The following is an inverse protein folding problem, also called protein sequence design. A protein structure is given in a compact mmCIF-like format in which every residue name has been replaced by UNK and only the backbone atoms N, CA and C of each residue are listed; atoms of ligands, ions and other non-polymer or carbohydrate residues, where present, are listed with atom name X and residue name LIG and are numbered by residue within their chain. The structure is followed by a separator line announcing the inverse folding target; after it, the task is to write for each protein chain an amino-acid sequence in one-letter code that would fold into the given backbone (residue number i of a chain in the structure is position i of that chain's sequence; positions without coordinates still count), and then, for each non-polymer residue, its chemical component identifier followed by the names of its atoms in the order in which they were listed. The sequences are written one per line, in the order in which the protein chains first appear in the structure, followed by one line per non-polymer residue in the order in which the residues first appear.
data_IF_186318382843
#
_entry.id   IF_186318382843
#
_cell.length_a   1.000
_cell.length_b   1.000
_cell.length_c   1.000
_cell.angle_alpha   90.00
_cell.angle_beta   90.00
_cell.angle_gamma   90.00
#
_symmetry.space_group_name_H-M   'P 1'
#
loop_
_entity.id
_entity.type
_entity.pdbx_description
1 polymer ?
#
# COMPACT_ATOMS: atom_id res chain seq x y z
N UNK A 1 4.16 1.03 -17.36
CA UNK A 1 4.47 0.01 -18.25
C UNK A 1 4.69 0.27 -19.80
N UNK A 2 5.64 0.06 -20.25
CA UNK A 2 5.72 0.04 -22.05
C UNK A 2 4.73 -0.37 -23.23
N UNK A 3 3.95 0.15 -24.12
CA UNK A 3 3.50 -0.10 -24.67
C UNK A 3 3.54 -1.34 -25.51
N UNK A 4 4.73 -1.97 -25.62
CA UNK A 4 5.13 -3.10 -26.05
C UNK A 4 4.37 -4.66 -24.78
N UNK A 5 4.61 -4.61 -23.94
CA UNK A 5 4.29 -4.95 -22.90
C UNK A 5 3.18 -4.87 -22.25
N UNK A 6 1.91 -4.24 -22.67
CA UNK A 6 0.45 -4.17 -22.16
C UNK A 6 -0.29 -5.27 -22.67
N UNK A 7 -0.46 -6.16 -21.86
CA UNK A 7 -1.42 -7.51 -21.84
C UNK A 7 -2.72 -6.57 -20.95
N UNK A 8 -3.58 -7.34 -21.54
CA UNK A 8 -5.17 -8.00 -20.37
C UNK A 8 -5.07 -8.16 -19.59
N UNK A 9 -4.20 -9.21 -19.62
CA UNK A 9 -4.27 -10.74 -18.40
C UNK A 9 -5.59 -11.18 -18.53
N UNK A 10 -5.82 -11.83 -17.11
CA UNK A 10 -6.63 -12.97 -16.88
C UNK A 10 -7.99 -12.01 -16.16
N UNK A 11 -7.68 -10.85 -15.44
CA UNK A 11 -8.34 -10.43 -14.40
C UNK A 11 -9.91 -9.86 -15.27
N UNK A 12 -10.09 -9.93 -16.31
CA UNK A 12 -11.29 -9.56 -16.88
C UNK A 12 -12.19 -10.61 -16.72
N UNK A 13 -12.03 -11.89 -16.49
CA UNK A 13 -12.77 -13.03 -16.81
C UNK A 13 -12.85 -13.27 -15.37
N UNK A 14 -12.55 -13.05 -14.22
CA UNK A 14 -13.21 -12.84 -13.12
C UNK A 14 -14.39 -11.23 -12.86
N UNK A 15 -13.77 -10.70 -13.21
CA UNK A 15 -14.36 -9.35 -13.49
C UNK A 15 -15.75 -8.94 -14.15
N UNK A 16 -16.34 -10.15 -14.80
CA UNK A 16 -17.62 -10.34 -15.96
C UNK A 16 -18.23 -11.68 -15.40
N UNK A 17 -17.52 -12.77 -14.67
CA UNK A 17 -17.92 -13.79 -13.92
C UNK A 17 -17.87 -15.03 -14.70
N UNK A 18 -17.07 -14.94 -15.96
CA UNK A 18 -16.02 -16.07 -17.02
C UNK A 18 -15.69 -17.30 -15.82
N UNK A 19 -14.89 -16.36 -14.98
CA UNK A 19 -14.55 -17.08 -13.95
C UNK A 19 -14.65 -17.05 -12.95
N UNK A 20 -14.34 -17.71 -11.64
CA UNK A 20 -14.80 -17.20 -9.93
C UNK A 20 -13.24 -17.89 -9.51
N UNK A 21 -12.80 -17.11 -8.64
CA UNK A 21 -11.99 -16.98 -7.76
C UNK A 21 -12.19 -18.14 -6.53
N UNK A 22 -11.02 -18.95 -6.09
CA UNK A 22 -11.24 -20.31 -5.83
C UNK A 22 -11.66 -20.10 -3.62
N UNK A 23 -10.93 -18.88 -3.41
CA UNK A 23 -11.04 -18.64 -2.48
C UNK A 23 -11.10 -17.07 -1.98
N UNK A 24 -11.35 -16.03 -0.91
CA UNK A 24 -11.51 -14.75 -0.79
C UNK A 24 -10.18 -14.34 -0.97
N UNK A 25 -9.88 -13.00 -1.73
CA UNK A 25 -8.49 -12.80 -2.00
C UNK A 25 -8.45 -11.30 -1.88
N UNK A 26 -7.98 -11.15 -0.77
CA UNK A 26 -7.64 -9.58 0.06
C UNK A 26 -6.14 -9.31 -1.10
N UNK A 27 -6.20 -7.99 -1.50
CA UNK A 27 -5.54 -7.68 -2.61
C UNK A 27 -5.09 -5.90 -2.55
N UNK A 28 -3.79 -5.85 -2.26
CA UNK A 28 -3.40 -4.46 -2.86
C UNK A 28 -3.04 -4.13 -4.12
N UNK A 29 -3.06 -2.67 -4.68
CA UNK A 29 -2.36 -2.44 -6.21
C UNK A 29 -0.80 -2.34 -5.92
N UNK A 30 -0.23 -2.54 -6.95
CA UNK A 30 1.50 -2.32 -7.33
C UNK A 30 1.49 -1.18 -8.22
N UNK A 31 2.55 -1.48 -9.03
CA UNK A 31 2.96 -0.08 -9.91
C UNK A 31 2.22 -0.85 -11.27
N UNK A 32 1.52 -1.99 -11.31
CA UNK A 32 1.15 -2.27 -12.66
C UNK A 32 -0.41 -2.88 -12.73
N UNK A 33 -1.28 -1.64 -12.24
CA UNK A 33 -2.40 -1.72 -12.18
C UNK A 33 -3.69 -1.01 -13.53
N UNK A 34 -4.86 -1.35 -13.54
CA UNK A 34 -5.60 -0.29 -13.99
C UNK A 34 -6.23 0.32 -13.12
N UNK A 35 -5.61 1.31 -12.74
CA UNK A 35 -5.65 2.63 -11.79
C UNK A 35 -6.85 3.30 -11.72
N UNK A 36 -7.01 3.35 -12.80
CA UNK A 36 -8.72 4.09 -13.21
C UNK A 36 -9.70 3.38 -12.01
N UNK A 37 -10.17 2.60 -12.81
CA UNK A 37 -10.43 1.74 -11.66
C UNK A 37 -10.59 1.18 -10.28
N UNK A 38 -9.31 0.75 -10.08
CA UNK A 38 -8.57 1.03 -8.47
C UNK A 38 -9.36 2.41 -7.79
N UNK A 39 -9.07 3.23 -8.35
CA UNK A 39 -9.08 4.80 -7.34
C UNK A 39 -10.19 4.98 -7.82
N UNK A 40 -10.88 4.60 -8.35
CA UNK A 40 -12.83 4.41 -8.09
C UNK A 40 -12.94 3.98 -6.93
N UNK A 41 -12.57 2.72 -6.21
CA UNK A 41 -12.13 1.91 -4.83
C UNK A 41 -11.49 2.78 -4.32
N UNK A 42 -10.95 3.85 -4.36
CA UNK A 42 -10.00 4.59 -2.79
C UNK A 42 -9.96 4.31 -1.76
N UNK A 43 -11.35 3.96 -1.08
CA UNK A 43 -11.31 3.62 0.42
C UNK A 43 -11.58 1.96 0.45
N UNK A 44 -11.65 1.21 -0.38
CA UNK A 44 -11.71 -0.43 -0.98
C UNK A 44 -12.69 -0.28 -1.73
N UNK A 45 -12.75 -2.02 -1.77
CA UNK A 45 -14.33 -2.56 -2.32
C UNK A 45 -14.07 -3.69 -3.19
N UNK A 46 -14.97 -4.64 -3.68
CA UNK A 46 -14.89 -5.64 -4.36
C UNK A 46 -14.44 -5.50 -5.60
N UNK A 47 -13.38 -5.85 -6.01
CA UNK A 47 -12.93 -5.75 -7.67
C UNK A 47 -13.69 -6.99 -8.42
N UNK A 48 -13.73 -7.79 -7.74
CA UNK A 48 -14.70 -9.25 -8.29
C UNK A 48 -15.15 -9.89 -6.68
N UNK A 49 -16.61 -10.52 -7.79
CA UNK A 49 -16.62 -11.37 -6.45
C UNK A 49 -15.79 -12.44 -5.60
N UNK A 50 -15.35 -13.15 -4.81
CA UNK A 50 -14.09 -13.09 -3.83
C UNK A 50 -13.05 -12.56 -4.18
N UNK A 51 -12.83 -11.31 -4.78
CA UNK A 51 -11.49 -10.22 -4.54
C UNK A 51 -11.70 -9.25 -4.03
N UNK A 52 -11.17 -8.82 -3.12
CA UNK A 52 -11.14 -7.85 -2.17
C UNK A 52 -10.09 -6.78 -1.93
N UNK A 53 -10.32 -5.41 -2.63
CA UNK A 53 -9.20 -4.33 -2.70
C UNK A 53 -9.20 -3.35 -1.42
N UNK A 54 -8.27 -3.24 -0.47
CA UNK A 54 -7.94 -2.69 0.48
C UNK A 54 -8.36 -1.03 0.45
N UNK A 55 -7.92 -0.56 -0.86
CA UNK A 55 -8.08 0.65 -1.29
C UNK A 55 -6.61 1.37 -1.48
N UNK A 56 -6.39 2.40 -1.59
CA UNK A 56 -5.61 3.39 -1.46
C UNK A 56 -4.64 2.91 0.06
N UNK A 57 -5.28 2.98 0.43
CA UNK A 57 -4.80 2.12 2.27
C UNK A 57 -6.24 1.54 2.94
N UNK A 58 -6.06 0.67 3.69
CA UNK A 58 -7.08 -0.04 4.33
C UNK A 58 -6.66 -0.74 5.69
N UNK A 59 -7.77 -1.45 6.72
CA UNK A 59 -7.71 -2.22 7.69
C UNK A 59 -8.78 -2.63 7.71
N UNK A 60 -8.73 -4.26 7.50
CA UNK A 60 -9.56 -5.15 8.07
C UNK A 60 -9.90 -6.41 8.74
N UNK A 61 -10.67 -7.04 9.27
CA UNK A 61 -10.58 -8.55 9.75
C UNK A 61 -11.33 -9.55 9.23
N UNK A 62 -10.02 -10.29 8.83
CA UNK A 62 -10.58 -11.66 8.44
C UNK A 62 -10.70 -12.73 9.03
N UNK A 63 -11.47 -13.60 9.84
CA UNK A 63 -12.03 -13.82 10.45
C UNK A 63 -10.81 -14.23 11.72
N UNK A 64 -10.96 -12.90 12.44
CA UNK A 64 -10.36 -12.25 13.69
C UNK A 64 -8.67 -12.17 13.51
N UNK A 65 -8.26 -12.29 12.54
CA UNK A 65 -7.51 -11.99 11.95
C UNK A 65 -7.00 -10.52 11.31
N UNK A 66 -6.45 -9.53 11.88
CA UNK A 66 -6.65 -7.73 11.42
C UNK A 66 -5.36 -7.98 10.34
N UNK A 67 -6.20 -7.63 8.82
CA UNK A 67 -5.21 -7.31 7.94
C UNK A 67 -5.07 -5.83 8.10
N UNK A 68 -3.97 -5.34 7.56
CA UNK A 68 -3.46 -3.85 7.15
C UNK A 68 -3.12 -3.67 5.96
N UNK A 69 -2.73 -2.65 5.17
CA UNK A 69 -1.56 -2.33 3.93
C UNK A 69 -2.22 -1.17 3.05
N UNK A 70 -1.35 -0.92 2.23
CA UNK A 70 -1.38 0.64 1.49
C UNK A 70 -1.06 -0.25 0.42
N UNK A 71 -1.31 0.60 -0.80
CA UNK A 71 -0.83 0.59 -2.37
C UNK A 71 -0.08 1.35 -2.83
N UNK A 72 0.84 1.00 -4.18
CA UNK A 72 1.67 1.67 -4.86
C UNK A 72 2.71 1.48 -4.12
N UNK A 73 3.78 2.32 -4.92
CA UNK A 73 5.32 2.35 -4.70
C UNK A 73 5.81 3.88 -4.18
N UNK A 74 7.08 3.62 -3.84
CA UNK A 74 7.09 5.16 -2.63
C UNK A 74 8.18 5.57 -4.25
N UNK A 75 8.09 7.01 -3.75
CA UNK A 75 8.45 7.85 -5.47
C UNK A 75 8.58 9.21 -3.78
N UNK A 76 9.63 9.58 -3.94
CA UNK A 76 9.94 11.12 -3.08
C UNK A 76 9.29 12.30 -3.72
N UNK A 77 9.40 12.48 -5.21
CA UNK A 77 8.76 13.58 -5.40
C UNK A 77 6.92 13.90 -5.57
N UNK A 78 6.36 12.81 -5.09
CA UNK A 78 4.96 12.74 -4.72
C UNK A 78 4.80 12.38 -3.78
N UNK A 79 5.69 11.73 -2.39
CA UNK A 79 5.05 11.78 -1.12
C UNK A 79 4.49 12.27 -0.25
N UNK A 80 4.64 13.76 -0.75
CA UNK A 80 4.16 14.71 0.48
C UNK A 80 3.05 15.37 -0.40
N UNK A 81 2.36 15.00 -1.71
CA UNK A 81 1.38 15.62 -2.69
C UNK A 81 -0.11 15.00 -1.95
N UNK A 82 -0.79 15.77 -2.49
CA UNK A 82 -2.47 15.25 -2.60
C UNK A 82 -2.76 14.11 -3.86
N UNK A 83 -3.91 13.39 -4.15
CA UNK A 83 -4.54 12.79 -4.96
C UNK A 83 -4.85 13.70 -6.28
N UNK A 84 -3.73 14.25 -6.88
CA UNK A 84 -4.19 15.55 -8.14
C UNK A 84 -4.67 13.75 -9.45
N UNK A 85 -4.63 13.34 -9.85
CA UNK A 85 -4.68 12.23 -10.77
C UNK A 85 -6.03 12.01 -11.08
N UNK A 86 -6.59 12.01 -12.19
CA UNK A 86 -8.09 12.19 -12.29
C UNK A 86 -8.13 11.77 -14.00
N UNK A 87 -9.05 10.44 -14.54
CA UNK A 87 -8.34 10.11 -15.65
C UNK A 87 -9.69 10.91 -16.41
N UNK A 88 -9.02 11.38 -17.85
CA UNK A 88 -8.40 10.63 -18.94
C UNK A 88 -6.72 10.95 -18.03
N UNK A 89 -5.98 9.57 -18.12
CA UNK A 89 -4.51 9.86 -17.16
C UNK A 89 -3.61 10.08 -18.86
N UNK A 90 -2.92 10.69 -18.36
CA UNK A 90 -1.52 11.37 -19.08
C UNK A 90 -0.70 10.50 -18.85
N UNK A 91 1.03 10.71 -19.75
CA UNK A 91 1.59 9.91 -19.20
C UNK A 91 2.52 10.19 -17.92
N UNK A 92 2.48 11.52 -17.15
CA UNK A 92 2.67 11.54 -15.68
C UNK A 92 1.70 10.99 -14.69
N UNK A 93 0.50 11.74 -14.69
CA UNK A 93 -0.48 10.91 -14.27
C UNK A 93 -0.97 9.74 -14.04
N UNK A 94 -0.45 8.77 -14.92
CA UNK A 94 -0.34 7.53 -15.46
C UNK A 94 0.16 6.64 -14.49
N UNK A 95 1.63 7.38 -14.00
CA UNK A 95 2.88 7.03 -12.84
C UNK A 95 2.44 7.23 -11.77
N UNK A 96 2.01 8.69 -11.45
CA UNK A 96 1.98 9.11 -10.17
C UNK A 96 0.68 8.38 -9.37
N UNK A 97 -0.34 7.67 -9.99
CA UNK A 97 -1.85 7.65 -9.57
C UNK A 97 -1.23 6.52 -8.59
N UNK A 98 -0.26 5.60 -9.23
CA UNK A 98 0.42 4.10 -7.93
C UNK A 98 1.28 4.79 -6.95
N UNK A 99 2.00 5.69 -6.90
CA UNK A 99 3.01 6.58 -5.91
C UNK A 99 1.83 6.54 -4.70
N UNK A 100 2.42 5.81 -3.25
CA UNK A 100 2.20 5.61 -2.16
C UNK A 100 2.20 7.44 -1.43
N UNK A 101 1.46 7.91 -1.63
CA UNK A 101 1.56 9.36 -0.56
C UNK A 101 1.35 9.25 1.25
N UNK A 102 2.36 9.87 1.74
CA UNK A 102 1.95 10.14 3.45
C UNK A 102 1.11 10.05 4.15
N UNK A 103 0.14 10.61 3.67
CA UNK A 103 -1.50 10.70 4.17
C UNK A 103 -1.71 8.52 4.32
N UNK A 104 -1.63 8.31 3.60
CA UNK A 104 -2.13 7.08 3.76
C UNK A 104 -1.21 6.29 5.14
N UNK A 105 0.17 6.18 4.79
CA UNK A 105 0.93 5.77 5.45
C UNK A 105 0.48 6.25 7.17
N UNK A 106 0.54 7.76 7.30
CA UNK A 106 0.21 8.49 8.49
C UNK A 106 -1.04 7.74 9.53
N UNK A 107 -2.07 7.70 8.44
CA UNK A 107 -3.51 6.92 8.98
C UNK A 107 -3.18 5.36 9.33
N UNK A 108 -2.40 4.64 8.33
CA UNK A 108 -1.46 3.36 9.48
C UNK A 108 -1.61 3.57 10.82
N UNK A 109 -0.27 4.16 10.73
CA UNK A 109 0.43 4.74 11.74
C UNK A 109 -0.82 5.23 13.02
N UNK A 110 -1.71 5.49 12.93
CA UNK A 110 -3.03 5.97 14.24
C UNK A 110 -3.23 4.66 14.65
N UNK A 111 -3.59 3.50 14.02
CA UNK A 111 -4.24 2.56 14.14
C UNK A 111 -3.21 2.33 15.63
N UNK A 112 -3.93 1.50 16.73
CA UNK A 112 -3.31 1.08 17.93
C UNK A 112 -2.38 -0.39 17.71
N UNK A 113 -1.45 0.21 18.58
CA UNK A 113 0.05 0.46 17.98
C UNK A 113 -0.34 -1.53 18.85
N UNK A 114 1.08 -2.58 18.93
CA UNK A 114 0.94 -3.86 19.11
C UNK A 114 0.58 -4.09 20.92
N UNK A 115 0.20 -2.99 21.86
CA UNK A 115 0.05 -3.15 23.17
C UNK A 115 -1.50 -2.44 23.19
N UNK A 116 -2.17 -2.16 22.48
CA UNK A 116 -3.76 -1.69 22.31
C UNK A 116 -4.22 -3.13 21.94
N UNK A 117 -3.91 -3.28 20.32
CA UNK A 117 -5.09 -3.49 19.26
C UNK A 117 -4.36 -4.06 18.57
N UNK A 118 -3.50 -5.23 18.31
CA UNK A 118 -2.25 -5.66 17.65
C UNK A 118 -2.50 -5.79 16.03
N UNK A 119 -1.94 -5.48 15.40
CA UNK A 119 -2.32 -5.92 14.18
C UNK A 119 -1.77 -7.02 13.23
N UNK A 120 -1.58 -8.04 13.39
CA UNK A 120 -1.53 -9.06 12.54
C UNK A 120 -0.62 -9.33 11.31
N UNK A 121 -1.39 -8.65 10.33
CA UNK A 121 -0.62 -8.66 8.82
C UNK A 121 -0.94 -7.36 7.96
N UNK A 122 0.35 -6.87 8.09
CA UNK A 122 0.44 -5.69 7.25
C UNK A 122 1.26 -6.07 5.98
N UNK A 123 0.27 -5.53 4.05
CA UNK A 123 0.73 -5.80 3.51
C UNK A 123 1.03 -4.80 2.39
N UNK A 124 2.31 -4.36 1.77
CA UNK A 124 2.87 -3.28 1.01
C UNK A 124 3.30 -4.08 -0.46
N UNK A 125 3.24 -3.47 -1.33
CA UNK A 125 3.68 -3.58 -2.72
C UNK A 125 5.26 -3.37 -2.17
N UNK A 126 6.24 -2.43 -2.24
CA UNK A 126 7.01 -2.65 -1.90
C UNK A 126 7.56 -2.47 -0.88
N UNK A 127 9.22 -3.08 -0.46
CA UNK A 127 9.74 -3.28 0.76
C UNK A 127 9.96 -1.96 1.50
N UNK A 128 9.49 -2.59 2.98
CA UNK A 128 9.95 -1.12 4.02
C UNK A 128 11.56 -1.14 3.80
N UNK A 129 11.77 0.15 3.45
CA UNK A 129 13.47 0.40 4.20
C UNK A 129 14.33 -0.20 5.05
N UNK A 130 15.12 -1.02 4.73
CA UNK A 130 16.22 -1.25 5.67
C UNK A 130 15.85 -2.76 6.01
N UNK A 131 14.57 -3.43 5.58
CA UNK A 131 14.05 -4.58 5.77
C UNK A 131 14.89 -6.16 5.80
N UNK A 132 16.00 -5.65 4.35
CA UNK A 132 17.02 -6.90 3.67
C UNK A 132 17.83 -6.86 4.98
N UNK A 133 17.88 -5.90 6.17
CA UNK A 133 19.14 -6.33 7.46
C UNK A 133 18.35 -7.08 8.37
N UNK A 134 17.27 -7.56 8.16
CA UNK A 134 16.68 -8.50 9.13
C UNK A 134 17.08 -10.04 8.79
N UNK A 135 17.41 -10.09 7.26
CA UNK A 135 17.63 -11.57 6.56
C UNK A 135 19.19 -11.91 6.17
N UNK A 136 19.34 -13.08 5.05
CA UNK A 136 20.50 -13.22 4.83
C UNK A 136 20.74 -12.24 3.41
N UNK A 137 21.62 -11.00 3.94
CA UNK A 137 22.10 -10.63 2.35
C UNK A 137 22.88 -10.81 1.63
N UNK A 138 23.81 -12.13 1.78
CA UNK A 138 24.59 -12.57 1.21
C UNK A 138 24.10 -13.27 0.43
N UNK A 139 22.78 -14.16 0.38
CA UNK A 139 21.90 -14.72 -0.39
C UNK A 139 21.00 -13.91 -1.40
N UNK A 140 20.80 -12.69 -0.92
CA UNK A 140 20.28 -11.64 -1.89
C UNK A 140 21.13 -11.09 -2.63
N UNK A 141 22.21 -10.71 -2.38
CA UNK A 141 23.13 -10.34 -3.36
C UNK A 141 23.58 -11.30 -3.95
N UNK A 142 23.50 -12.68 -3.57
CA UNK A 142 24.35 -13.49 -5.20
C UNK A 142 22.97 -13.94 -6.11
N UNK A 143 21.85 -13.58 -5.61
CA UNK A 143 20.58 -13.61 -6.65
C UNK A 143 20.03 -12.44 -7.35
N UNK A 144 20.27 -11.27 -6.82
CA UNK A 144 20.19 -10.00 -7.32
C UNK A 144 21.46 -8.78 -6.74
N UNK A 145 22.51 -8.55 -7.33
CA UNK A 145 23.76 -7.99 -7.06
C UNK A 145 23.55 -6.83 -7.16
N UNK A 146 22.40 -6.23 -8.08
CA UNK A 146 22.05 -5.05 -8.27
C UNK A 146 21.85 -3.91 -7.21
N UNK A 147 21.04 -4.83 -6.28
CA UNK A 147 20.32 -4.22 -5.26
C UNK A 147 21.32 -3.87 -3.89
N UNK A 148 23.06 -4.79 -3.81
CA UNK A 148 23.41 -4.15 -2.92
C UNK A 148 23.76 -2.58 -2.87
N UNK A 149 23.61 -1.62 -3.92
CA UNK A 149 23.97 -0.51 -3.81
C UNK A 149 22.88 -0.02 -2.34
N UNK A 150 21.85 -0.13 -3.44
CA UNK A 150 20.56 0.91 -2.61
C UNK A 150 20.51 -0.13 -1.50
N UNK A 151 20.63 -1.46 -1.15
CA UNK A 151 20.95 -1.78 0.39
C UNK A 151 21.42 -1.25 1.01
N UNK A 152 22.79 -1.07 0.84
CA UNK A 152 23.73 -0.75 1.29
C UNK A 152 23.60 1.15 1.95
N UNK A 153 23.37 1.57 0.81
CA UNK A 153 23.08 3.15 1.11
C UNK A 153 21.79 3.52 2.03
N UNK A 154 20.47 2.62 1.96
CA UNK A 154 19.53 2.69 2.72
C UNK A 154 18.68 3.44 1.59
N UNK A 155 18.79 3.58 -0.01
CA UNK A 155 17.46 3.81 -0.47
C UNK A 155 16.85 2.72 -1.14
N UNK A 156 16.77 1.55 -1.20
CA UNK A 156 16.19 0.60 -1.41
C UNK A 156 14.54 0.48 -0.38
N UNK A 157 14.08 0.26 -1.23
CA UNK A 157 12.22 0.51 -0.72
C UNK A 157 12.03 1.28 -0.18
N UNK A 158 10.78 1.50 0.57
CA UNK A 158 9.53 2.67 1.48
C UNK A 158 10.54 3.22 2.55
N UNK A 159 10.58 4.12 2.83
CA UNK A 159 10.84 5.17 3.80
C UNK A 159 9.65 5.39 4.98
N UNK A 160 8.43 5.09 4.46
CA UNK A 160 7.30 5.33 4.98
C UNK A 160 7.16 3.93 5.44
N UNK A 161 6.97 2.62 4.71
CA UNK A 161 6.77 1.18 5.21
C UNK A 161 7.60 0.74 6.23
N UNK A 162 9.28 1.38 6.37
CA UNK A 162 10.07 1.33 7.48
C UNK A 162 9.18 1.93 8.72
N UNK A 163 9.18 3.66 8.79
CA UNK A 163 8.37 4.53 9.71
C UNK A 163 7.48 3.52 10.33
N UNK A 164 6.36 2.88 9.58
CA UNK A 164 4.91 2.06 9.93
C UNK A 164 5.15 0.65 10.56
N UNK A 165 6.25 -0.07 10.12
CA UNK A 165 6.90 -1.05 10.74
C UNK A 165 7.23 -0.84 11.76
N UNK A 166 8.18 0.04 12.56
CA UNK A 166 8.22 0.17 13.56
C UNK A 166 7.47 0.61 14.81
N UNK A 167 6.49 1.79 13.97
CA UNK A 167 4.95 1.93 15.00
C UNK A 167 4.33 0.99 15.17
N UNK A 168 3.75 0.05 14.32
CA UNK A 168 2.64 -0.85 14.62
C UNK A 168 3.71 -2.05 14.70
N UNK A 169 4.81 -2.39 14.43
CA UNK A 169 5.24 -3.85 14.66
C UNK A 169 4.54 -5.20 14.96
N UNK A 170 3.56 -5.45 13.23
CA UNK A 170 3.02 -6.16 13.39
C UNK A 170 3.70 -7.63 13.08
N UNK A 171 3.08 -8.50 13.56
CA UNK A 171 3.03 -10.00 13.77
C UNK A 171 3.91 -10.36 12.30
N UNK A 172 3.33 -10.06 11.07
CA UNK A 172 3.54 -9.98 9.77
C UNK A 172 3.88 -9.17 8.70
N UNK A 173 4.93 -9.17 8.46
CA UNK A 173 5.42 -7.66 6.85
C UNK A 173 5.01 -8.80 5.69
N UNK A 174 4.31 -8.54 4.62
CA UNK A 174 4.38 -8.94 3.16
C UNK A 174 4.34 -8.22 2.66
N UNK A 175 5.53 -8.43 1.57
CA UNK A 175 6.00 -7.36 0.15
C UNK A 175 6.15 -8.42 -0.87
N UNK A 176 6.52 -7.73 -2.27
CA UNK A 176 6.83 -8.05 -3.52
C UNK A 176 7.70 -7.53 -3.97
N UNK A 177 7.64 -7.07 -5.32
CA UNK A 177 8.34 -5.88 -6.62
C UNK A 177 9.51 -6.23 -6.31
N UNK A 178 10.54 -7.55 -6.21
CA UNK A 178 11.88 -7.31 -6.10
C UNK A 178 11.61 -8.20 -6.90
N UNK A 179 11.15 -8.88 -7.60
CA UNK A 179 10.79 -10.75 -8.02
C UNK A 179 11.94 -11.62 -7.24
N UNK A 180 11.97 -11.59 -6.00
CA UNK A 180 12.75 -12.16 -5.37
C UNK A 180 12.00 -12.98 -3.81
N UNK A 181 12.15 -14.17 -3.47
CA UNK A 181 11.39 -14.79 -2.11
C UNK A 181 13.10 -14.48 -1.38
N UNK A 182 12.58 -13.43 -0.20
CA UNK A 182 13.21 -12.98 0.85
C UNK A 182 12.63 -13.26 2.06
N UNK A 183 13.16 -14.23 2.91
CA UNK A 183 12.71 -13.87 4.54
C UNK A 183 13.78 -13.06 5.73
N UNK A 184 13.36 -12.41 6.33
CA UNK A 184 14.07 -11.60 7.15
C UNK A 184 12.98 -11.22 8.44
N UNK A 185 13.94 -11.25 9.68
CA UNK A 185 13.06 -11.46 11.05
C UNK A 185 13.88 -9.88 11.70
N UNK A 186 12.84 -9.44 11.73
CA UNK A 186 13.25 -7.30 12.56
C UNK A 186 12.90 -7.54 14.20
N UNK A 187 13.77 -7.63 15.17
CA UNK A 187 13.91 -7.35 16.39
C UNK A 187 13.12 -5.87 16.59
N UNK A 188 12.12 -5.45 17.73
CA UNK A 188 12.06 -4.24 17.96
C UNK A 188 12.37 -4.25 19.60
N UNK A 189 13.04 -3.05 19.89
CA UNK A 189 13.61 -2.92 20.85
C UNK A 189 11.97 -2.53 21.99
N UNK A 190 12.15 -2.97 23.27
CA UNK A 190 11.24 -3.14 24.10
C UNK A 190 11.35 -1.82 24.85
N UNK A 191 10.70 -0.82 24.64
CA UNK A 191 10.82 -0.19 25.96
C UNK A 191 10.64 -0.25 27.29
N UNK A 192 12.23 0.10 27.23
CA UNK A 192 12.29 0.02 29.03
C UNK A 192 11.58 1.35 29.87
N UNK A 193 10.86 1.06 30.61
CA UNK A 193 10.05 1.78 31.27
C UNK A 193 11.40 1.68 32.44
N UNK A 194 11.37 3.42 32.43
CA UNK A 194 12.36 4.00 33.52
C UNK A 194 12.35 3.20 34.87
N UNK A 195 13.01 2.12 35.54
CA UNK A 195 13.68 1.74 36.56
C UNK A 195 15.06 1.55 36.64
N UNK A 196 15.86 2.87 36.65
CA UNK A 196 17.37 2.67 36.74
C UNK A 196 17.58 1.71 38.06
N UNK A 197 18.19 0.85 38.11
CA UNK A 197 19.72 0.77 39.42
C UNK A 197 19.87 -0.74 39.33
N UNK A 198 21.20 -0.51 38.90
CA UNK A 198 22.19 -1.71 38.90
C UNK A 198 22.33 -2.74 38.69
N UNK A 199 22.95 -3.17 37.91
CA UNK A 199 23.84 -4.74 37.90
C UNK A 199 24.46 -5.17 36.90
N UNK A 200 25.22 -5.15 36.71
CA UNK A 200 26.21 -5.65 35.80
C UNK A 200 25.92 -6.36 34.26
N UNK A 201 27.09 -6.55 33.28
CA UNK A 201 27.13 -7.33 32.49
C UNK A 201 27.98 -8.83 32.93
N UNK A 202 26.83 -9.72 32.91
CA UNK A 202 27.68 -11.13 32.70
C UNK A 202 27.00 -11.81 31.60
N UNK A 203 27.40 -12.81 31.08
CA UNK A 203 27.25 -14.10 30.54
C UNK A 203 26.22 -14.67 30.41
N UNK A 204 26.13 -15.08 29.20
CA UNK A 204 25.41 -16.19 28.16
C UNK A 204 25.64 -17.15 29.30
N UNK A 205 24.74 -17.62 30.02
CA UNK A 205 24.33 -18.77 30.52
C UNK A 205 22.75 -19.27 30.47
N UNK A 206 22.32 -20.59 29.54
CA UNK A 206 21.18 -20.84 30.15
C UNK A 206 21.01 -21.25 31.33
N UNK A 207 19.69 -20.67 31.83
CA UNK A 207 19.76 -21.07 32.77
C UNK A 207 18.51 -22.49 32.93
N UNK A 208 18.46 -23.38 32.55
CA UNK A 208 17.35 -24.80 32.90
C UNK A 208 16.92 -24.40 34.21
N UNK A 209 15.99 -24.08 34.00
CA UNK A 209 14.79 -24.20 35.72
C UNK A 209 13.45 -25.10 34.77
N UNK A 210 13.75 -26.20 35.06
CA UNK A 210 12.08 -26.85 34.87
C UNK A 210 10.55 -25.43 35.32
N UNK A 211 9.87 -25.78 34.62
CA UNK A 211 8.52 -25.10 34.63
C UNK A 211 8.05 -23.26 34.09
N UNK A 212 9.62 -22.76 33.31
CA UNK A 212 8.72 -22.19 32.24
C UNK A 212 7.86 -22.56 30.78
N UNK A 213 6.37 -22.40 31.19
CA UNK A 213 5.63 -22.58 30.19
C UNK A 213 5.95 -22.01 29.29
N UNK A 214 6.25 -23.33 28.04
CA UNK A 214 7.03 -22.54 26.87
C UNK A 214 6.08 -21.88 25.68
N UNK A 215 4.68 -21.76 25.94
CA UNK A 215 3.62 -20.81 25.74
C UNK A 215 3.71 -19.35 25.71
N UNK A 216 3.84 -18.65 27.18
CA UNK A 216 4.32 -17.83 27.72
C UNK A 216 5.35 -17.18 26.94
N UNK A 217 6.74 -17.81 26.82
CA UNK A 217 8.00 -17.56 25.62
C UNK A 217 7.68 -17.18 24.98
N UNK A 218 6.69 -18.07 24.21
CA UNK A 218 6.58 -17.89 22.36
C UNK A 218 5.77 -16.87 22.46
N UNK A 219 4.87 -15.89 23.28
CA UNK A 219 3.90 -14.71 22.66
C UNK A 219 5.15 -13.82 23.13
N UNK A 220 5.54 -13.74 24.06
CA UNK A 220 6.54 -12.93 24.30
C UNK A 220 7.76 -13.05 23.49
N UNK A 221 7.91 -13.76 22.98
CA UNK A 221 9.12 -13.72 22.03
C UNK A 221 8.17 -13.04 20.64
N UNK A 222 7.04 -13.46 20.14
CA UNK A 222 6.26 -12.85 19.28
C UNK A 222 6.03 -11.30 19.23
N UNK A 223 5.99 -10.93 20.33
CA UNK A 223 5.76 -9.40 20.82
C UNK A 223 7.08 -8.36 20.25
N UNK A 224 8.19 -8.83 20.47
CA UNK A 224 9.64 -8.13 20.32
C UNK A 224 10.02 -8.42 18.65
N UNK A 225 9.33 -9.53 17.75
CA UNK A 225 9.38 -9.14 16.44
C UNK A 225 8.50 -9.18 15.56
N UNK A 226 8.60 -8.94 14.18
CA UNK A 226 7.82 -8.80 12.59
C UNK A 226 8.48 -9.82 12.26
N UNK A 227 8.02 -10.24 11.41
CA UNK A 227 8.27 -11.57 10.45
C UNK A 227 8.12 -11.03 9.29
N UNK A 228 9.51 -10.91 8.33
CA UNK A 228 9.12 -10.19 7.12
C UNK A 228 9.09 -11.34 6.00
N UNK A 229 8.43 -11.35 4.53
CA UNK A 229 8.12 -12.34 4.09
C UNK A 229 8.34 -11.23 2.38
N UNK A 230 8.80 -11.78 1.50
CA UNK A 230 8.45 -11.19 -0.04
C UNK A 230 8.62 -12.47 -0.61
N UNK A 231 7.19 -12.06 -1.92
CA UNK A 231 7.64 -13.06 -2.67
C UNK A 231 8.02 -12.76 -4.05
N UNK A 232 8.30 -14.24 -4.72
CA UNK A 232 8.60 -14.19 -6.70
C UNK A 232 7.14 -13.57 -7.26
N UNK A 233 7.71 -13.05 -8.81
CA UNK A 233 6.34 -13.10 -9.76
C UNK A 233 5.76 -13.91 -10.06
N UNK A 234 4.64 -14.32 -10.25
CA UNK A 234 3.61 -15.41 -10.57
C UNK A 234 4.11 -16.24 -12.12
N UNK A 235 5.70 -16.80 -11.99
CA UNK A 235 6.19 -17.24 -12.93
C UNK A 235 6.36 -18.49 -12.97
N UNK A 236 6.63 -19.34 -13.87
CA UNK A 236 7.04 -20.86 -13.92
C UNK A 236 8.46 -21.14 -12.97
N UNK A 237 8.55 -21.53 -12.52
CA UNK A 237 9.54 -22.13 -11.80
C UNK A 237 10.10 -21.29 -10.54
N UNK A 238 9.17 -20.51 -10.11
CA UNK A 238 9.57 -19.19 -9.30
C UNK A 238 8.80 -19.34 -8.00
N UNK A 239 9.11 -18.45 -6.89
CA UNK A 239 8.87 -19.24 -5.66
C UNK A 239 7.80 -17.51 -5.53
N UNK A 240 6.83 -17.77 -5.98
CA UNK A 240 5.31 -16.97 -6.11
C UNK A 240 4.43 -16.88 -5.05
N UNK A 241 4.46 -18.24 -4.38
CA UNK A 241 3.07 -18.40 -3.24
C UNK A 241 3.87 -19.16 -2.37
N UNK A 242 3.16 -19.18 -1.01
CA UNK A 242 3.84 -19.50 0.42
C UNK A 242 2.29 -19.80 1.11
N UNK A 243 2.57 -21.03 1.83
CA UNK A 243 1.18 -21.38 2.75
C UNK A 243 2.03 -21.12 4.21
N UNK A 244 1.32 -20.18 4.68
CA UNK A 244 1.39 -19.59 6.18
C UNK A 244 0.28 -19.87 6.95
N UNK A 245 0.42 -21.11 8.25
CA UNK A 245 -0.17 -20.94 9.15
C UNK A 245 -0.30 -19.95 10.24
N UNK A 246 -0.94 -19.21 10.22
CA UNK A 246 -1.68 -17.76 11.30
C UNK A 246 -2.36 -17.99 12.14
N UNK A 247 -1.71 -18.51 13.94
CA UNK A 247 -3.05 -18.84 14.85
C UNK A 247 -4.31 -17.38 14.59
N UNK A 248 -5.51 -17.35 15.33
CA UNK A 248 -6.54 -16.88 15.38
C UNK A 248 -6.67 -16.63 16.88
N UNK A 249 -6.83 -15.55 17.43
CA UNK A 249 -7.98 -15.45 18.77
C UNK A 249 -8.58 -16.45 18.45
N UNK A 250 -9.67 -16.99 19.67
CA UNK A 250 -10.43 -18.33 19.71
C UNK A 250 -11.72 -17.87 18.91
N UNK A 251 -11.80 -17.71 17.82
CA UNK A 251 -12.89 -17.41 16.74
C UNK A 251 -13.38 -19.75 17.15
N UNK A 252 -14.59 -19.65 17.23
CA UNK A 252 -15.27 -21.31 17.66
C UNK A 252 -15.00 -22.17 16.02
N UNK A 253 -14.80 -23.35 16.51
CA UNK A 253 -14.39 -24.14 15.38
C UNK A 253 -15.89 -24.42 15.26
N UNK A 254 -16.14 -24.09 13.38
CA UNK A 254 -16.82 -24.39 12.38
C UNK A 254 -17.73 -23.37 11.88
N UNK A 255 -17.64 -22.37 12.73
CA UNK A 255 -18.00 -20.61 12.36
C UNK A 255 -17.61 -20.32 10.80
N UNK A 256 -18.47 -19.76 9.89
CA UNK A 256 -17.91 -19.34 8.72
C UNK A 256 -16.78 -18.03 8.76
N UNK A 257 -15.80 -18.02 7.69
CA UNK A 257 -14.83 -16.92 8.18
C UNK A 257 -15.37 -15.73 7.32
N UNK A 258 -15.53 -14.73 7.93
CA UNK A 258 -16.16 -13.30 7.88
C UNK A 258 -15.33 -12.46 7.33
N UNK A 259 -15.36 -11.88 6.90
CA UNK A 259 -14.77 -10.74 6.48
C UNK A 259 -15.47 -9.36 6.97
N UNK A 260 -15.26 -8.52 8.16
CA UNK A 260 -15.60 -7.18 8.60
C UNK A 260 -14.83 -5.95 8.66
N UNK A 261 -14.76 -4.84 8.41
CA UNK A 261 -14.71 -3.60 8.35
C UNK A 261 -14.29 -3.16 10.04
N UNK A 262 -13.28 -2.22 9.76
CA UNK A 262 -12.07 -2.01 11.40
C UNK A 262 -13.14 -0.33 11.53
N UNK A 263 -13.71 -0.60 12.51
CA UNK A 263 -14.02 0.78 13.12
C UNK A 263 -13.21 1.56 12.95
N UNK A 264 -11.65 1.14 13.59
CA UNK A 264 -10.73 2.11 14.78
C UNK A 264 -9.77 2.94 13.19
N UNK A 265 -9.84 1.63 12.13
CA UNK A 265 -9.43 2.16 10.65
C UNK A 265 -10.59 3.28 9.93
N UNK A 266 -11.57 2.89 10.32
CA UNK A 266 -12.70 3.95 9.82
C UNK A 266 -12.52 5.66 10.76
N UNK A 267 -12.70 5.33 11.74
CA UNK A 267 -12.67 6.52 12.62
C UNK A 267 -10.93 7.17 12.39
N UNK A 268 -10.33 6.75 12.56
CA UNK A 268 -9.27 7.81 11.71
C UNK A 268 -9.39 7.94 10.37
N UNK A 269 -9.62 7.03 9.09
CA UNK A 269 -9.86 7.79 8.15
C UNK A 269 -10.98 9.32 8.11
N UNK A 270 -12.26 9.32 9.06
CA UNK A 270 -13.03 10.37 9.47
C UNK A 270 -12.31 11.62 9.85
N UNK A 271 -11.40 10.90 11.55
CA UNK A 271 -10.31 12.58 12.19
C UNK A 271 -9.84 12.83 11.29
N UNK A 272 -9.35 12.34 10.16
CA UNK A 272 -8.14 12.72 9.32
C UNK A 272 -8.67 13.23 8.08
N UNK A 273 -10.09 13.23 7.84
CA UNK A 273 -10.52 13.77 6.18
C UNK A 273 -10.10 14.94 5.81
N UNK A 274 -9.18 16.10 6.62
CA UNK A 274 -8.95 17.32 6.24
C UNK A 274 -7.13 17.02 5.74
N UNK A 275 -6.93 15.40 6.03
CA UNK A 275 -5.71 15.48 4.86
C UNK A 275 -5.79 15.10 3.86
N UNK A 276 -7.00 14.73 3.46
CA UNK A 276 -7.55 14.11 2.24
C UNK A 276 -7.52 15.30 0.73
N UNK A 277 -6.61 15.10 -0.64
CA UNK A 277 -6.69 16.63 -0.86
C UNK A 277 -6.15 16.09 -2.49
N UNK A 278 -7.56 16.38 -3.07
CA UNK A 278 -7.05 16.22 -4.69
C UNK A 278 -6.57 17.01 -5.57
N UNK A 279 -5.20 18.06 -4.91
CA UNK A 279 -4.88 18.87 -5.55
C UNK A 279 -2.99 18.21 -5.74
N UNK A 280 -2.24 18.67 -6.49
CA UNK A 280 -1.00 18.62 -6.69
C UNK A 280 -0.12 19.38 -5.67
N UNK A 281 -0.94 20.12 -4.40
CA UNK A 281 0.43 21.22 -3.71
C UNK A 281 0.41 19.82 -2.30
N UNK A 282 1.57 20.24 -1.70
CA UNK A 282 1.95 19.73 -0.13
C UNK A 282 0.92 19.14 0.48
N UNK A 283 0.43 18.36 1.21
CA UNK A 283 -0.40 18.13 2.39
C UNK A 283 0.56 18.04 3.45
N UNK A 284 -0.49 18.85 4.22
CA UNK A 284 0.26 19.17 5.62
C UNK A 284 -0.58 17.82 6.88
N UNK A 285 0.30 16.86 7.00
CA UNK A 285 -0.26 15.88 7.66
C UNK A 285 0.39 16.14 9.25
N UNK A 286 -0.23 16.75 10.10
CA UNK A 286 -0.01 16.95 10.89
C UNK A 286 -0.50 16.31 12.48
N UNK A 287 0.48 16.43 13.44
CA UNK A 287 0.27 15.26 14.44
C UNK A 287 -1.28 15.46 15.22
N UNK A 288 -1.89 14.28 14.95
CA UNK A 288 -3.02 14.02 15.28
C UNK A 288 -3.18 13.04 16.67
N UNK A 289 -3.60 12.73 17.54
CA UNK A 289 -3.93 11.97 18.42
C UNK A 289 -5.27 11.05 17.80
N UNK A 290 -4.57 9.64 18.48
CA UNK A 290 -4.97 8.47 17.91
C UNK A 290 -6.73 8.35 18.19
N UNK A 291 -7.48 7.80 17.63
CA UNK A 291 -8.90 7.98 17.69
C UNK A 291 -9.22 6.97 18.83
N UNK A 292 -9.57 7.88 19.49
CA UNK A 292 -10.63 7.62 21.03
C UNK A 292 -11.53 5.96 21.58
N UNK A 293 -11.51 5.10 22.12
CA UNK A 293 -12.48 4.13 22.19
C UNK A 293 -14.13 4.46 22.02
N UNK A 294 -14.30 5.77 22.63
CA UNK A 294 -15.66 6.86 22.37
C UNK A 294 -15.89 6.66 20.67
N UNK A 295 -14.99 7.33 20.10
CA UNK A 295 -15.01 7.72 18.41
C UNK A 295 -14.84 6.20 17.87
N UNK A 296 -14.43 5.42 18.29
CA UNK A 296 -14.15 3.83 17.95
C UNK A 296 -15.86 3.34 18.17
N UNK A 297 -16.29 3.69 19.14
CA UNK A 297 -17.21 2.61 18.79
C UNK A 297 -18.93 3.51 18.53
N UNK A 298 -18.37 4.76 18.71
CA UNK A 298 -19.64 5.53 17.81
C UNK A 298 -19.53 5.16 16.55
N UNK A 299 -18.38 5.15 15.86
CA UNK A 299 -17.68 4.58 14.32
C UNK A 299 -18.25 3.39 14.21
N UNK A 300 -18.38 2.65 14.92
CA UNK A 300 -18.99 1.16 14.91
C UNK A 300 -20.34 0.96 14.94
N UNK A 301 -21.64 1.57 16.12
CA UNK A 301 -22.28 2.06 15.80
C UNK A 301 -23.15 2.29 14.29
N UNK A 302 -22.48 3.40 13.68
CA UNK A 302 -22.72 4.17 13.13
C UNK A 302 -22.35 3.30 11.22
N UNK A 303 -21.39 2.26 11.58
CA UNK A 303 -21.57 1.30 10.73
C UNK A 303 -22.42 0.64 10.85
N UNK A 304 -23.42 -0.84 11.81
CA UNK A 304 -24.09 -1.25 11.47
C UNK A 304 -25.50 -0.57 11.41
N UNK A 305 -25.66 0.68 11.52
CA UNK A 305 -27.18 1.31 11.49
C UNK A 305 -26.83 1.27 9.76
N UNK A 306 -25.83 2.39 9.08
CA UNK A 306 -26.24 1.97 7.72
C UNK A 306 -25.71 0.70 6.84
N UNK A 307 -25.17 -0.31 7.67
CA UNK A 307 -24.76 -1.48 7.15
C UNK A 307 -25.70 -2.84 7.34
N UNK A 308 -27.27 -2.56 7.20
CA UNK A 308 -28.16 -3.16 8.05
C UNK A 308 -27.88 -3.83 9.19
N UNK A 309 -27.34 -3.34 10.44
CA UNK A 309 -26.77 -3.98 11.84
C UNK A 309 -25.14 -4.90 11.85
N UNK A 310 -24.85 -5.10 10.82
CA UNK A 310 -23.48 -6.19 10.97
C UNK A 310 -21.67 -5.12 10.53
N UNK A 311 -21.13 -5.61 10.82
CA UNK A 311 -19.66 -5.22 10.29
C UNK A 311 -19.11 -5.93 9.18
N UNK A 312 -19.85 -6.55 8.48
CA UNK A 312 -19.87 -7.83 7.24
C UNK A 312 -19.39 -6.97 6.00
N UNK A 313 -18.45 -6.81 5.99
CA UNK A 313 -17.99 -6.91 3.97
C UNK A 313 -18.75 -7.49 3.63
N UNK A 314 -19.94 -7.55 3.14
CA UNK A 314 -20.42 -8.85 1.77
C UNK A 314 -20.16 -8.81 0.75
N UNK A 315 -20.47 -10.41 0.09
CA UNK A 315 -19.42 -10.30 -1.34
C UNK A 315 -20.64 -10.00 -2.23
N UNK A 316 -22.08 -9.76 -1.94
CA UNK A 316 -23.06 -9.49 -2.81
C UNK A 316 -22.78 -7.60 -2.84
N UNK A 317 -22.21 -7.18 -2.50
CA UNK A 317 -21.36 -5.66 -2.50
C UNK A 317 -20.75 -5.09 -4.03
N UNK A 318 -20.37 -6.46 -4.21
CA UNK A 318 -19.30 -6.10 -5.29
C UNK A 318 -20.70 -5.67 -6.43
N UNK A 319 -20.20 -4.64 -7.18
CA UNK A 319 -21.07 -3.96 -8.64
C UNK A 319 -19.96 -3.71 -9.64
N UNK A 320 -20.52 -4.37 -10.90
CA UNK A 320 -20.00 -4.41 -12.07
C UNK A 320 -19.83 -2.70 -12.21
N UNK A 321 -19.20 -1.71 -12.56
CA UNK A 321 -19.29 -0.46 -13.41
C UNK A 321 -19.39 -0.16 -14.52
N UNK A 322 -18.52 -0.87 -15.44
CA UNK A 322 -18.51 -0.93 -16.56
C UNK A 322 -18.80 -2.32 -17.45
N UNK A 323 -18.97 -2.49 -18.49
CA UNK A 323 -18.87 -3.65 -19.57
C UNK A 323 -17.38 -4.28 -19.85
N UNK A 324 -17.73 -5.28 -19.43
CA UNK A 324 -16.30 -5.88 -19.91
C UNK A 324 -15.88 -6.04 -20.91
N UNK A 325 -14.61 -6.41 -21.73
CA UNK A 325 -14.22 -6.33 -22.77
C UNK A 325 -15.24 -7.44 -23.79
N UNK A 326 -15.35 -6.35 -25.17
CA UNK A 326 -16.25 -6.93 -26.01
C UNK A 326 -15.36 -8.45 -26.33
N UNK A 327 -15.72 -9.43 -26.68
CA UNK A 327 -15.18 -9.87 -28.07
C UNK A 327 -15.99 -9.52 -28.97
N UNK A 328 -15.38 -8.91 -29.52
CA UNK A 328 -14.97 -8.64 -31.18
C UNK A 328 -13.74 -9.20 -31.69
N UNK A 329 -14.19 -9.91 -32.37
CA UNK A 329 -13.14 -10.33 -33.56
C UNK A 329 -12.14 -9.47 -34.35
N UNK A 330 -11.38 -9.04 -34.27
CA UNK A 330 -10.47 -8.16 -35.13
C UNK A 330 -10.31 -6.51 -35.53
N UNK A 331 -11.78 -6.17 -34.69
CA UNK A 331 -12.04 -5.16 -34.85
C UNK A 331 -11.07 -4.11 -34.08
N UNK A 332 -9.77 -3.42 -34.58
CA UNK A 332 -8.89 -2.32 -33.79
C UNK A 332 -9.97 -1.65 -33.37
N UNK A 333 -10.02 -1.07 -32.19
CA UNK A 333 -10.25 -0.01 -30.83
C UNK A 333 -10.24 1.01 -31.57
N UNK A 334 -11.21 1.72 -32.11
CA UNK A 334 -10.85 3.05 -32.94
C UNK A 334 -10.23 4.08 -32.68
N UNK A 335 -9.38 4.22 -32.87
CA UNK A 335 -7.98 5.27 -31.94
C UNK A 335 -8.12 6.46 -31.90
N UNK A 336 -9.83 6.69 -32.74
CA UNK A 336 -10.37 8.04 -31.99
C UNK A 336 -11.25 7.88 -31.14
N UNK A 337 -11.47 6.80 -30.03
CA UNK A 337 -12.38 6.85 -29.10
C UNK A 337 -11.48 6.90 -28.27
N UNK A 338 -10.15 6.12 -28.22
CA UNK A 338 -9.20 6.71 -26.95
C UNK A 338 -8.03 7.87 -26.93
N UNK A 339 -8.46 9.20 -28.26
CA UNK A 339 -7.74 10.39 -28.47
C UNK A 339 -8.77 11.16 -28.09
N UNK A 340 -9.67 10.97 -27.89
CA UNK A 340 -10.82 11.85 -27.60
C UNK A 340 -11.55 11.97 -26.23
N UNK A 341 -10.77 12.07 -25.29
CA UNK A 341 -10.84 11.99 -23.82
C UNK A 341 -11.00 10.06 -23.30
N UNK A 342 -10.45 9.92 -22.74
CA UNK A 342 -10.93 8.84 -21.76
C UNK A 342 -12.04 9.23 -21.24
N UNK A 343 -13.08 8.65 -20.72
CA UNK A 343 -14.33 8.42 -20.20
C UNK A 343 -14.19 8.72 -18.61
N UNK A 344 -14.43 10.40 -18.40
CA UNK A 344 -14.68 10.59 -16.76
C UNK A 344 -15.11 9.55 -15.68
N UNK A 345 -14.44 9.47 -14.75
CA UNK A 345 -14.94 8.43 -13.99
C UNK A 345 -16.45 8.53 -13.75
N UNK A 346 -16.88 7.50 -13.62
CA UNK A 346 -18.50 7.54 -13.18
C UNK A 346 -18.66 7.57 -11.97
N UNK A 347 -17.55 7.60 -10.41
CA UNK A 347 -17.58 7.00 -9.67
C UNK A 347 -17.63 5.37 -9.43
N UNK A 348 -18.14 4.97 -8.04
CA UNK A 348 -18.31 3.54 -7.64
C UNK A 348 -19.18 3.40 -6.59
N UNK A 349 -20.56 2.55 -6.59
CA UNK A 349 -21.52 2.49 -5.84
C UNK A 349 -20.98 1.84 -4.21
N UNK A 350 -20.12 1.21 -4.37
CA UNK A 350 -19.15 0.60 -2.97
C UNK A 350 -18.39 1.90 -2.49
N UNK A 351 -17.70 2.71 -3.05
CA UNK A 351 -16.79 3.53 -2.77
C UNK A 351 -18.10 4.93 -1.80
N UNK A 352 -19.50 4.98 -2.58
CA UNK A 352 -20.34 6.07 -1.49
C UNK A 352 -20.76 5.36 -0.49
N UNK A 353 -20.87 4.09 -0.78
CA UNK A 353 -21.18 3.49 0.68
C UNK A 353 -20.10 3.36 1.27
N UNK A 354 -19.28 3.41 1.47
CA UNK A 354 -18.16 3.43 2.22
C UNK A 354 -17.99 5.10 2.82
N UNK A 355 -18.02 5.65 1.68
CA UNK A 355 -18.11 7.60 2.41
C UNK A 355 -19.38 7.22 3.07
N UNK A 356 -20.36 7.26 2.81
CA UNK A 356 -21.48 7.11 3.68
C UNK A 356 -21.47 7.18 5.32
N UNK A 357 -20.89 5.60 5.27
CA UNK A 357 -20.41 4.97 6.30
C UNK A 357 -19.86 5.83 7.52
N UNK A 358 -18.63 5.97 6.93
CA UNK A 358 -17.42 7.13 7.61
C UNK A 358 -17.89 8.19 8.10
N UNK A 359 -19.30 8.96 7.02
CA UNK A 359 -19.66 9.87 7.07
C UNK A 359 -18.49 11.16 6.48
N UNK A 360 -17.98 10.95 5.71
CA UNK A 360 -16.84 11.83 4.94
C UNK A 360 -17.53 12.39 3.74
N UNK A 361 -17.05 13.20 2.49
CA UNK A 361 -16.95 14.16 1.72
C UNK A 361 -16.46 12.96 0.63
N UNK A 362 -16.76 13.35 -0.32
CA UNK A 362 -16.05 12.71 -2.14
C UNK A 362 -14.92 14.10 -2.13
N UNK A 363 -13.39 13.70 -2.10
CA UNK A 363 -12.29 14.17 -2.26
C UNK A 363 -11.94 14.14 -3.39
N UNK A 364 -11.58 12.44 -3.03
CA UNK A 364 -10.39 11.63 -4.52
C UNK A 364 -11.10 11.08 -5.45
N UNK A 365 -12.23 10.65 -4.87
CA UNK A 365 -13.44 10.34 -5.59
C UNK A 365 -14.32 11.00 -6.14
N UNK A 366 -15.40 10.89 -7.22
CA UNK A 366 -16.29 11.40 -7.46
C UNK A 366 -17.33 10.32 -6.72
N UNK A 367 -19.09 10.87 -6.81
CA UNK A 367 -20.11 9.60 -6.52
C UNK A 367 -20.57 9.49 -7.95
N UNK A 368 -21.40 8.36 -7.27
CA UNK A 368 -21.92 7.22 -8.51
C UNK A 368 -23.04 8.31 -9.28
N UNK A 369 -22.56 8.29 -10.21
CA UNK A 369 -23.70 8.72 -11.56
C UNK A 369 -24.37 7.81 -12.11
N UNK A 370 -24.13 6.61 -11.86
CA UNK A 370 -25.56 5.41 -12.61
C UNK A 370 -25.34 5.28 -13.86
N UNK A 371 -25.71 4.47 -14.62
CA UNK A 371 -26.06 4.65 -16.00
C UNK A 371 -27.46 4.39 -16.13
N UNK A 372 -27.81 5.58 -17.15
CA UNK A 372 -29.27 6.22 -16.78
C UNK A 372 -30.12 4.50 -17.43
N UNK A 373 -31.39 4.43 -17.28
CA UNK A 373 -31.94 3.89 -18.17
C UNK A 373 -31.94 4.12 -19.77
N UNK A 374 -31.19 3.26 -20.15
CA UNK A 374 -30.92 3.17 -21.81
C UNK A 374 -31.52 1.84 -21.99
N UNK A 375 -32.76 1.65 -22.83
CA UNK A 375 -33.59 0.10 -23.29
C UNK A 375 -32.79 -0.36 -24.10
N UNK A 376 -32.87 -2.00 -24.11
CA UNK A 376 -33.09 -2.67 -24.79
C UNK A 376 -33.03 -4.11 -24.28
N UNK A 377 -34.30 -4.39 -24.45
CA UNK A 377 -34.73 -5.95 -24.27
C UNK A 377 -34.50 -6.73 -22.92
N UNK A 378 -35.89 -7.28 -22.47
CA UNK A 378 -35.54 -8.12 -21.05
C UNK A 378 -35.17 -9.55 -21.67
N UNK A 379 -34.21 -10.12 -21.81
CA UNK A 379 -34.51 -11.66 -21.76
C UNK A 379 -33.88 -12.40 -20.39
N UNK A 380 -34.52 -12.94 -19.97
CA UNK A 380 -34.11 -13.93 -18.68
C UNK A 380 -33.11 -14.57 -18.79
N UNK A 381 -31.62 -14.00 -18.33
CA UNK A 381 -29.91 -15.37 -18.45
C UNK A 381 -30.85 -16.29 -17.61
N UNK A 382 -30.47 -17.36 -17.97
CA UNK A 382 -30.71 -18.75 -17.40
C UNK A 382 -29.18 -18.86 -16.95
N UNK A 383 -29.45 -19.37 -15.55
CA UNK A 383 -28.21 -19.65 -14.69
C UNK A 383 -28.02 -21.30 -15.44
N UNK A 384 -26.40 -21.42 -16.26
CA UNK A 384 -26.07 -22.42 -15.84
C UNK A 384 -26.09 -23.65 -15.08
N UNK A 385 -25.81 -24.65 -15.05
CA UNK A 385 -25.81 -25.84 -14.01
C UNK A 385 -24.47 -26.23 -13.67
N UNK A 386 -24.20 -26.33 -12.37
CA UNK A 386 -21.95 -26.96 -12.31
C UNK A 386 -21.79 -27.74 -13.23
N UNK A 387 -22.65 -28.76 -13.55
CA UNK A 387 -22.35 -29.55 -14.61
C UNK A 387 -21.96 -29.14 -15.79
N UNK A 388 -22.65 -28.17 -16.09
CA UNK A 388 -22.23 -27.54 -17.85
C UNK A 388 -21.20 -26.79 -17.84
N UNK A 389 -20.49 -26.61 -16.65
CA UNK A 389 -19.40 -26.01 -16.33
C UNK A 389 -17.90 -27.10 -16.70
N UNK A 390 -18.02 -27.77 -16.25
CA UNK A 390 -16.79 -29.09 -15.77
C UNK A 390 -16.77 -29.76 -17.20
N UNK A 391 -17.54 -29.17 -18.41
CA UNK A 391 -18.08 -30.37 -19.44
C UNK A 391 -16.64 -28.77 -20.42
N UNK A 392 -16.64 -27.66 -20.38
CA UNK A 392 -15.73 -26.51 -21.00
C UNK A 392 -14.26 -26.78 -20.32
N UNK A 393 -14.03 -27.14 -19.62
CA UNK A 393 -12.47 -27.16 -19.07
C UNK A 393 -11.62 -28.20 -19.32
N UNK A 394 -12.31 -28.59 -20.46
CA UNK A 394 -10.90 -29.49 -21.79
C UNK A 394 -10.91 -29.06 -22.87
N UNK A 395 -9.55 -28.62 -23.13
CA UNK A 395 -8.72 -27.98 -23.77
C UNK A 395 -8.43 -26.35 -24.02
N UNK A 396 -7.46 -26.05 -24.02
CA UNK A 396 -6.60 -24.89 -24.03
C UNK A 396 -5.93 -24.33 -22.81
N UNK A 397 -5.04 -25.11 -22.24
CA UNK A 397 -4.05 -24.21 -21.22
C UNK A 397 -2.89 -24.51 -22.32
N UNK A 398 -2.76 -23.27 -23.43
CA UNK A 398 -1.59 -22.82 -23.42
C UNK A 398 -1.11 -21.91 -23.09
N UNK A 399 -0.35 -21.33 -22.14
CA UNK A 399 0.36 -19.98 -22.14
C UNK A 399 1.26 -20.07 -23.14
N UNK A 400 1.14 -19.23 -24.24
CA UNK A 400 2.33 -18.84 -25.02
C UNK A 400 3.32 -18.51 -23.83
N UNK A 401 4.32 -19.31 -23.75
CA UNK A 401 5.63 -18.85 -23.36
C UNK A 401 6.59 -18.93 -24.49
N UNK A 402 7.28 -17.36 -24.37
CA UNK A 402 8.70 -17.17 -25.19
C UNK A 402 9.63 -18.84 -24.60
N UNK A 403 9.61 -19.83 -25.68
CA UNK A 403 10.61 -20.64 -25.58
C UNK A 403 11.95 -20.03 -25.72
N UNK A 404 13.12 -19.87 -24.59
CA UNK A 404 14.10 -19.47 -24.63
C UNK A 404 14.91 -21.05 -24.47
N UNK A 405 15.60 -21.72 -25.40
CA UNK A 405 16.27 -22.57 -25.68
C UNK A 405 17.54 -22.79 -24.81
N UNK A 406 17.37 -23.91 -24.26
CA UNK A 406 18.84 -23.87 -23.20
C UNK A 406 19.33 -24.62 -24.03
N UNK A 407 20.87 -24.22 -24.29
CA UNK A 407 22.50 -24.96 -24.60
C UNK A 407 22.78 -25.46 -23.56
N UNK A 408 22.52 -27.02 -23.75
CA UNK A 408 23.48 -27.70 -23.05
C UNK A 408 24.75 -28.06 -23.73
N UNK A 409 26.10 -27.86 -22.79
CA UNK A 409 27.19 -28.60 -22.92
C UNK A 409 28.52 -27.84 -23.62
N UNK A 410 29.51 -28.15 -22.83
CA UNK A 410 30.76 -27.66 -23.12
C UNK A 410 32.07 -27.19 -22.26
N UNK A 411 32.65 -27.78 -22.01
CA UNK A 411 33.93 -27.53 -21.07
C UNK A 411 34.66 -26.44 -21.86
N UNK A 412 35.59 -25.18 -21.11
CA UNK A 412 36.10 -24.29 -21.96
C UNK A 412 36.45 -23.06 -21.44
N UNK A 413 37.37 -22.63 -20.50
CA UNK A 413 37.75 -22.00 -19.93
C UNK A 413 37.84 -20.68 -21.14
N UNK A 414 37.28 -18.93 -20.43
CA UNK A 414 37.74 -18.36 -21.39
C UNK A 414 36.73 -16.99 -20.00
N UNK A 415 36.83 -15.47 -20.27
CA UNK A 415 36.84 -14.56 -19.60
C UNK A 415 35.00 -14.09 -19.99
N UNK A 416 34.09 -13.58 -18.48
CA UNK A 416 33.02 -13.53 -18.63
C UNK A 416 32.61 -12.58 -18.95
N UNK A 417 31.74 -12.82 -19.91
CA UNK A 417 30.79 -11.60 -20.71
C UNK A 417 29.38 -11.95 -20.02
N UNK A 418 29.19 -11.15 -19.20
CA UNK A 418 27.43 -10.74 -18.54
C UNK A 418 26.41 -11.28 -19.51
N UNK A 419 25.51 -12.18 -19.09
CA UNK A 419 24.43 -12.23 -19.87
C UNK A 419 23.13 -11.22 -19.51
N UNK A 420 22.71 -10.54 -20.14
CA UNK A 420 21.61 -9.56 -19.95
C UNK A 420 20.18 -10.37 -19.11
N UNK A 421 19.23 -10.21 -18.14
CA UNK A 421 18.10 -10.95 -18.02
C UNK A 421 17.05 -9.79 -18.19
N UNK A 422 16.76 -9.91 -19.73
CA UNK A 422 15.55 -9.45 -19.94
C UNK A 422 14.42 -8.97 -19.35
N UNK A 423 14.26 -9.04 -18.55
CA UNK A 423 13.09 -9.03 -17.76
C UNK A 423 13.72 -7.75 -16.10
N UNK A 424 15.12 -7.01 -16.37
CA UNK A 424 15.07 -6.03 -15.30
C UNK A 424 14.45 -4.75 -15.45
N UNK A 425 14.05 -4.88 -14.58
CA UNK A 425 13.24 -3.42 -13.74
C UNK A 425 14.16 -2.30 -13.78
N UNK A 426 14.51 -1.51 -15.24
CA UNK A 426 15.25 -0.35 -14.41
C UNK A 426 14.60 1.00 -13.33
N UNK A 427 15.17 0.66 -12.32
CA UNK A 427 14.81 1.70 -11.44
C UNK A 427 15.66 2.91 -11.90
N UNK A 428 16.38 3.45 -12.99
CA UNK A 428 16.83 4.38 -13.67
C UNK A 428 16.74 5.02 -14.84
N UNK A 429 15.89 4.82 -14.93
CA UNK A 429 15.10 5.76 -16.42
C UNK A 429 14.30 6.52 -15.72
N UNK A 430 15.28 8.26 -14.85
CA UNK A 430 15.16 9.49 -14.73
C UNK A 430 15.60 10.00 -15.54
N UNK A 431 15.10 10.64 -16.77
CA UNK A 431 14.74 11.22 -17.52
C UNK A 431 16.18 12.33 -17.16
N UNK A 432 16.91 12.48 -17.84
CA UNK A 432 18.26 13.74 -18.04
C UNK A 432 17.60 14.02 -19.35
N UNK A 433 16.61 14.97 -19.35
CA UNK A 433 16.70 16.48 -20.43
C UNK A 433 15.66 17.29 -20.00
N UNK A 434 15.81 18.76 -19.76
CA UNK A 434 15.15 19.54 -19.18
C UNK A 434 15.81 21.12 -18.42
N UNK A 435 16.99 21.28 -18.91
CA UNK A 435 17.46 22.41 -18.00
C UNK A 435 16.79 23.91 -19.12
N UNK A 436 16.28 24.69 -17.56
CA UNK A 436 15.92 26.03 -18.12
C UNK A 436 16.06 26.59 -16.94
N UNK A 437 16.98 27.82 -16.84
CA UNK A 437 17.25 28.80 -16.06
C UNK A 437 16.44 29.37 -15.25
N UNK A 438 16.95 29.92 -14.02
CA UNK A 438 16.53 30.92 -13.41
C UNK A 438 17.52 30.99 -11.89
N UNK A 439 18.53 31.84 -12.52
CA UNK A 439 19.55 32.50 -11.15
C UNK A 439 18.65 33.10 -10.35
N UNK A 440 18.27 32.93 -9.10
CA UNK A 440 18.17 33.95 -7.67
C UNK A 440 19.39 33.77 -6.68
N UNK A 441 19.98 34.83 -7.08
CA UNK A 441 21.63 35.06 -6.09
C UNK A 441 21.02 34.55 -4.81
N UNK A 442 22.40 33.63 -3.79
CA UNK A 442 22.05 33.87 -2.53
C UNK A 442 23.37 34.41 -2.31
N UNK A 443 22.56 35.37 -1.30
CA UNK A 443 24.03 36.38 -0.72
C UNK A 443 24.71 35.69 0.30
N UNK A 444 25.76 35.42 0.77
CA UNK A 444 26.34 34.79 1.58
C UNK A 444 26.68 35.53 3.21
N UNK A 445 26.46 34.92 4.26
CA UNK A 445 26.94 35.79 5.49
C UNK A 445 27.63 34.48 6.16
N UNK A 446 28.92 35.28 6.34
CA UNK A 446 29.99 35.24 6.86
C UNK A 446 30.11 35.44 8.30
N UNK A 447 30.00 34.27 9.11
CA UNK A 447 30.24 35.10 10.94
C UNK A 447 31.88 35.86 10.79
N UNK A 448 31.38 36.69 11.07
CA UNK A 448 32.85 37.51 12.01
C UNK A 448 32.59 38.08 13.04
N UNK A 449 33.52 37.42 14.53
CA UNK A 449 33.26 38.20 15.59
C UNK A 449 34.46 39.55 15.69
N UNK A 450 34.04 40.60 16.55
CA UNK A 450 35.05 41.59 17.51
C UNK A 450 34.80 42.86 17.26
N UNK A 451 35.15 43.21 18.21
CA UNK A 451 35.35 44.86 18.68
C UNK A 451 35.14 46.12 18.52
N UNK A 452 33.63 46.46 19.26
CA UNK A 452 34.03 48.01 20.90
C UNK A 452 34.83 49.25 19.38
N UNK A 453 33.81 50.30 19.45
CA UNK A 453 33.97 51.75 19.43
C UNK A 453 32.58 52.65 19.65
N UNK A 454 32.49 53.20 21.19
CA UNK A 454 32.00 54.63 21.34
C UNK A 454 31.56 55.40 19.99
N UNK A 455 30.08 55.69 20.67
CA UNK A 455 29.40 56.64 20.46
C UNK A 455 29.18 57.91 19.09
N UNK A 456 27.97 58.53 18.81
CA UNK A 456 26.42 58.33 19.08
C UNK A 456 26.21 59.38 18.16
N UNK A 457 24.55 59.51 17.23
CA UNK A 457 24.08 60.41 16.82
C UNK A 457 22.88 60.39 16.60
N UNK A 458 22.29 61.29 17.75
CA UNK A 458 20.97 62.22 17.43
C UNK A 458 19.44 61.63 17.25
N UNK A 459 18.76 61.33 17.93
CA UNK A 459 17.26 60.97 17.43
C UNK A 459 16.28 62.36 18.27
N UNK A 460 15.56 63.03 17.58
CA UNK A 460 14.44 64.13 19.02
C UNK A 460 14.22 65.10 17.99
N UNK A 461 12.78 65.20 17.35
CA UNK A 461 11.52 65.64 17.65
C UNK A 461 10.88 65.43 18.76
N UNK A 462 10.71 66.13 19.63
CA UNK A 462 10.25 67.44 19.72
C UNK A 462 8.87 67.49 21.04
N UNK A 463 9.04 67.91 21.64
CA UNK A 463 7.60 68.25 22.50
C UNK A 463 8.13 68.25 24.06
N UNK A 464 7.33 69.66 24.97
CA UNK A 464 7.34 70.17 26.16
C UNK A 464 6.66 69.99 27.06
N UNK A 465 7.88 69.97 28.23
CA UNK A 465 7.63 70.84 29.54
C UNK A 465 6.24 71.21 30.22
N UNK A 466 6.53 71.26 31.30
CA UNK A 466 7.34 71.23 33.25
C UNK A 466 5.93 70.56 34.19
N UNK A 467 7.00 70.41 35.43
CA UNK A 467 6.94 71.15 36.59
C UNK A 467 7.09 70.27 38.12
N UNK A 468 8.59 70.95 38.70
CA UNK A 468 8.24 70.72 40.22
C UNK A 468 9.04 69.76 40.56
N UNK A 469 10.21 69.41 41.17
CA UNK A 469 10.70 69.66 42.77
C UNK A 469 12.41 69.90 42.92
N UNK A 470 12.53 71.23 43.32
CA UNK A 470 13.30 71.58 44.36
C UNK A 470 14.47 71.08 44.24
#
# INVERSE_FOLDING_TARGET
MPDKYKSLGSFHKYYTGASTAPCLTVVIGGNHEASGYMNDLFYGGWLAPKIYYLGAAGCIDVGGVRIAGYSGIYNSRHWGLGHYERAPFDSDTVRSVYHTREVEVRRLGMLGGREERPIDIIVSHDWPQRVAYGGNLEELFRKKKFLKKEVLDGSLGSPGGEWLLRELKPMWWFSAHLHVRYEATLRHEVSKGVREENDDMVGVEARKGPDCKVEEGIERLNEQFTRFLSLDKCLPRRQFLELLQIPRPEVEHGKEVRMTYDAEWMAVVKKTERWTSAGRGRVQVGNVERASKGEINDMEERIKARNGGTMDIKEEGFVMTAPGPRETEGRKMDRRMWKMGGVESLGNPQTDRIIDMIGIEHVTTVPWRGGGEGGGGGEERKTLSVEEVEKSVMDDDEIELDEEEEEDGGEGGGEGEDVEDDNEIDLDDEDEEGGDGNEIELEEKEEEEGRDTKKPRRGGMGMPEPVNKE
#
